data_IF_566786673964
#
_entry.id   IF_566786673964
#
_cell.length_a   1.000
_cell.length_b   1.000
_cell.length_c   1.000
_cell.angle_alpha   90.00
_cell.angle_beta   90.00
_cell.angle_gamma   90.00
#
_symmetry.space_group_name_H-M   'P 1'
#
loop_
_entity.id
_entity.type
_entity.pdbx_description
1 polymer ?
#
# COMPACT_ATOMS: atom_id res chain seq x y z
N UNK A 1 9.23 10.32 -7.67
CA UNK A 1 9.49 10.42 -6.26
C UNK A 1 8.16 10.22 -5.53
N UNK A 2 7.55 8.94 -5.45
CA UNK A 2 6.09 9.14 -4.56
C UNK A 2 5.87 7.70 -3.91
N UNK A 3 6.38 8.02 -3.10
CA UNK A 3 6.04 6.79 -1.88
C UNK A 3 5.38 7.25 -0.51
N UNK A 4 4.49 6.67 -0.17
CA UNK A 4 3.63 6.73 1.17
C UNK A 4 3.50 6.05 2.15
N UNK A 5 3.56 6.10 3.13
CA UNK A 5 3.23 4.90 3.79
C UNK A 5 2.12 5.32 4.79
N UNK A 6 0.48 4.49 5.13
CA UNK A 6 -0.38 4.85 4.77
C UNK A 6 -0.31 3.63 6.22
N UNK A 7 -1.16 3.96 7.03
CA UNK A 7 -0.92 3.43 8.62
C UNK A 7 -2.66 2.83 8.49
N UNK A 8 -2.94 1.53 8.27
CA UNK A 8 -4.24 1.08 8.33
C UNK A 8 -4.40 0.97 10.15
N UNK A 9 -5.77 1.01 10.20
CA UNK A 9 -6.32 0.72 11.80
C UNK A 9 -6.56 -0.67 11.79
N UNK A 10 -6.82 -1.49 11.09
CA UNK A 10 -6.61 -3.15 11.12
C UNK A 10 -5.77 -3.59 9.83
N UNK A 11 -5.34 -4.58 10.26
CA UNK A 11 -4.73 -6.16 9.43
C UNK A 11 -5.43 -6.30 8.36
N UNK A 12 -6.86 -6.52 8.80
CA UNK A 12 -7.50 -7.16 7.41
C UNK A 12 -8.36 -5.79 6.69
N UNK A 13 -7.86 -4.89 6.65
CA UNK A 13 -8.34 -3.41 5.95
C UNK A 13 -7.14 -3.29 5.40
N UNK A 14 -6.04 -3.55 6.40
CA UNK A 14 -4.47 -3.22 4.86
C UNK A 14 -4.42 -4.72 4.04
N UNK A 15 -4.57 -6.11 4.06
CA UNK A 15 -4.43 -7.03 3.41
C UNK A 15 -5.74 -6.78 2.43
N UNK A 16 -7.29 -6.26 2.26
CA UNK A 16 -7.66 -5.86 1.53
C UNK A 16 -7.45 -4.90 0.74
N UNK A 17 -6.89 -3.93 0.96
CA UNK A 17 -6.61 -2.61 0.51
C UNK A 17 -5.24 -3.05 -0.53
N UNK A 18 -4.32 -3.95 -0.22
CA UNK A 18 -3.05 -4.96 -0.76
C UNK A 18 -3.82 -5.52 -2.15
N UNK A 19 -4.97 -6.41 -1.55
CA UNK A 19 -5.73 -6.84 -3.33
C UNK A 19 -6.23 -5.91 -3.60
N UNK A 20 -6.53 -4.87 -3.45
CA UNK A 20 -7.82 -4.14 -4.24
C UNK A 20 -6.80 -2.84 -4.71
N UNK A 21 -6.14 -2.26 -4.11
CA UNK A 21 -4.92 -1.28 -5.07
C UNK A 21 -3.71 -1.98 -5.30
N UNK A 22 -3.27 -2.97 -5.09
CA UNK A 22 -1.87 -3.49 -5.72
C UNK A 22 -2.35 -3.47 -7.32
N UNK A 23 -1.43 -2.40 -8.14
CA UNK A 23 -1.22 -2.75 -9.66
C UNK A 23 -2.58 -2.21 -10.05
N UNK A 24 -3.16 -0.81 -9.67
CA UNK A 24 -4.28 0.03 -9.88
C UNK A 24 -3.60 0.88 -10.61
N UNK A 25 -4.34 1.37 -11.07
CA UNK A 25 -4.09 2.75 -12.38
C UNK A 25 -4.34 3.61 -11.33
N UNK A 26 -3.69 4.71 -10.80
CA UNK A 26 -4.33 5.81 -10.23
C UNK A 26 -3.49 6.97 -11.06
N UNK A 27 -4.34 8.05 -11.31
CA UNK A 27 -4.13 9.54 -12.04
C UNK A 27 -2.91 8.67 -13.46
N UNK A 28 -3.83 7.75 -14.13
CA UNK A 28 -2.73 7.22 -15.17
C UNK A 28 -0.65 6.98 -14.91
N UNK A 29 -0.88 6.13 -13.61
CA UNK A 29 0.19 5.66 -13.04
C UNK A 29 -0.54 4.24 -12.52
N UNK A 30 0.48 2.95 -12.81
CA UNK A 30 0.30 2.35 -11.64
C UNK A 30 0.68 2.25 -10.44
N UNK A 31 0.36 2.16 -9.39
CA UNK A 31 0.46 2.54 -8.05
C UNK A 31 0.89 0.81 -7.75
N UNK A 32 1.84 0.46 -7.04
CA UNK A 32 1.85 -1.17 -5.67
C UNK A 32 2.02 -0.68 -4.46
N UNK A 33 1.29 -1.44 -3.70
CA UNK A 33 0.85 -1.13 -2.60
C UNK A 33 1.46 -2.57 -1.74
N UNK A 34 2.37 -2.45 -0.58
CA UNK A 34 3.15 -3.86 -0.33
C UNK A 34 2.82 -3.35 1.54
N UNK A 35 3.24 -4.44 2.12
CA UNK A 35 2.99 -4.36 3.30
C UNK A 35 4.24 -3.97 3.62
N UNK A 36 4.25 -2.79 4.44
CA UNK A 36 5.58 -1.63 4.83
C UNK A 36 6.03 -2.98 6.02
N UNK A 37 7.25 -3.34 5.77
CA UNK A 37 7.85 -4.07 6.43
C UNK A 37 8.71 -3.11 7.73
N UNK A 38 8.14 -2.76 8.73
CA UNK A 38 9.60 -1.62 9.84
C UNK A 38 11.00 -2.62 9.50
N UNK A 39 11.53 -1.37 9.17
CA UNK A 39 13.17 -2.03 9.15
C UNK A 39 13.14 -1.26 10.63
N UNK A 40 12.88 -1.78 11.57
CA UNK A 40 14.00 -1.18 12.95
C UNK A 40 15.54 -1.22 12.44
N UNK A 41 16.44 -0.11 12.73
CA UNK A 41 17.40 0.64 12.52
C UNK A 41 17.95 0.34 13.87
#
# INVERSE_FOLDING_TARGET
RGFGFVTMASQGEAKKALEELDGRELDGREIAVNVATERSR
#
